data_IF_741903946406
#
_entry.id   IF_741903946406
#
_cell.length_a   1.000
_cell.length_b   1.000
_cell.length_c   1.000
_cell.angle_alpha   90.00
_cell.angle_beta   90.00
_cell.angle_gamma   90.00
#
_symmetry.space_group_name_H-M   'P 1'
#
loop_
_entity.id
_entity.type
_entity.pdbx_description
1 polymer ?
#
# COMPACT_ATOMS: atom_id res chain seq x y z
N UNK A 1 3.37 -12.42 3.44
CA UNK A 1 2.65 -10.96 2.79
C UNK A 1 2.07 -10.54 1.79
N UNK A 2 1.09 -9.63 2.35
CA UNK A 2 0.49 -8.84 1.40
C UNK A 2 0.88 -7.46 0.96
N UNK A 3 0.66 -7.31 -0.12
CA UNK A 3 0.71 -6.15 -1.43
C UNK A 3 -0.56 -5.88 -2.00
N UNK A 4 -0.48 -4.26 -1.93
CA UNK A 4 -1.93 -3.59 -3.08
C UNK A 4 -0.89 -3.11 -4.38
N UNK A 5 -1.36 -4.29 -5.41
CA UNK A 5 -1.33 -3.98 -6.64
C UNK A 5 -1.99 -3.20 -7.77
N UNK A 6 -1.67 -1.58 -7.80
CA UNK A 6 -2.48 -0.94 -9.04
C UNK A 6 -2.48 -1.41 -10.17
N UNK A 7 -3.45 -1.41 -10.81
CA UNK A 7 -3.56 -1.81 -12.35
C UNK A 7 -4.78 -1.22 -13.36
N UNK A 8 -4.79 -0.84 -14.66
CA UNK A 8 -6.02 -0.35 -15.42
C UNK A 8 -7.27 -0.56 -15.28
N UNK A 9 -8.25 -0.10 -14.92
CA UNK A 9 -9.38 -0.73 -14.24
C UNK A 9 -9.55 -2.08 -15.54
N UNK A 10 -9.61 -2.39 -16.51
CA UNK A 10 -10.40 -2.88 -17.83
C UNK A 10 -8.87 -3.95 -18.18
N UNK A 11 -8.04 -4.51 -17.35
CA UNK A 11 -6.85 -5.45 -17.61
C UNK A 11 -6.50 -5.84 -16.38
N UNK A 12 -7.41 -6.50 -15.85
CA UNK A 12 -6.97 -7.32 -14.25
C UNK A 12 -5.93 -8.74 -14.87
N UNK A 13 -7.28 -9.39 -15.77
CA UNK A 13 -6.69 -10.28 -16.57
C UNK A 13 -4.98 -10.44 -16.35
N UNK A 14 -4.42 -9.29 -17.13
CA UNK A 14 -3.27 -8.96 -17.49
C UNK A 14 -2.77 -9.00 -16.60
N UNK A 15 -2.52 -8.00 -15.51
CA UNK A 15 -2.10 -7.61 -14.52
C UNK A 15 -2.03 -9.04 -13.74
N UNK A 16 -2.85 -9.62 -13.68
CA UNK A 16 -2.69 -10.56 -12.16
C UNK A 16 -1.66 -12.00 -13.50
N UNK A 17 -1.41 -11.74 -14.78
CA UNK A 17 -0.37 -12.95 -15.05
C UNK A 17 1.04 -12.15 -14.82
N UNK A 18 1.13 -10.88 -15.01
CA UNK A 18 1.84 -9.95 -14.81
C UNK A 18 3.06 -9.94 -13.68
N UNK A 19 2.17 -9.88 -12.49
CA UNK A 19 2.25 -10.09 -11.33
C UNK A 19 3.02 -11.41 -10.81
N UNK A 20 2.20 -12.27 -11.07
CA UNK A 20 2.75 -13.36 -11.23
C UNK A 20 3.84 -13.67 -12.05
N UNK A 21 4.36 -13.50 -12.88
CA UNK A 21 5.10 -13.98 -13.78
C UNK A 21 6.80 -13.50 -12.74
N UNK A 22 6.07 -11.56 -12.31
CA UNK A 22 7.32 -11.19 -11.52
C UNK A 22 7.67 -11.48 -10.49
N UNK A 23 6.61 -12.28 -9.75
CA UNK A 23 7.12 -12.91 -7.98
C UNK A 23 7.66 -14.48 -8.27
N UNK A 24 7.25 -15.17 -9.59
CA UNK A 24 7.87 -15.98 -9.90
C UNK A 24 9.52 -16.19 -10.45
N UNK A 25 10.52 -14.83 -11.02
CA UNK A 25 11.03 -14.35 -11.25
C UNK A 25 11.89 -13.98 -10.01
N UNK A 26 11.24 -13.96 -8.88
CA UNK A 26 11.45 -13.54 -7.54
C UNK A 26 11.69 -14.93 -6.63
N UNK A 27 10.90 -15.85 -7.25
CA UNK A 27 10.94 -17.35 -6.35
C UNK A 27 9.66 -17.52 -5.49
N UNK A 28 8.53 -17.06 -5.78
CA UNK A 28 7.45 -17.68 -5.46
C UNK A 28 6.39 -18.05 -6.69
N UNK A 29 6.34 -19.19 -7.03
CA UNK A 29 6.07 -19.47 -8.08
C UNK A 29 4.35 -20.09 -8.24
N UNK A 30 3.50 -19.82 -6.88
CA UNK A 30 2.10 -19.47 -6.34
C UNK A 30 1.57 -18.56 -6.01
N UNK A 31 1.98 -16.64 -6.13
CA UNK A 31 1.25 -16.36 -5.52
C UNK A 31 -0.16 -16.33 -6.48
N UNK A 32 -1.09 -15.59 -4.82
CA UNK A 32 -2.48 -15.60 -5.07
C UNK A 32 -2.76 -13.72 -5.19
N UNK A 33 -3.72 -13.87 -6.15
CA UNK A 33 -3.55 -12.51 -6.62
C UNK A 33 -5.44 -12.36 -6.85
N UNK A 34 -5.54 -11.37 -5.96
CA UNK A 34 -7.25 -11.84 -5.62
C UNK A 34 -7.69 -10.05 -5.90
N UNK A 35 -9.15 -9.97 -6.76
CA UNK A 35 -9.48 -8.31 -6.47
C UNK A 35 -9.95 -7.88 -5.01
N UNK A 36 -9.23 -6.86 -5.22
CA UNK A 36 -9.83 -6.22 -3.97
C UNK A 36 -11.45 -5.80 -3.30
N UNK A 37 -12.14 -6.04 -4.31
CA UNK A 37 -13.74 -5.76 -4.10
C UNK A 37 -13.52 -4.34 -5.01
N UNK A 38 -12.82 -3.44 -5.18
CA UNK A 38 -12.75 -1.95 -5.86
C UNK A 38 -11.59 -2.20 -7.36
N UNK A 39 -12.33 -1.37 -8.14
CA UNK A 39 -11.79 -1.31 -9.73
C UNK A 39 -10.33 -1.07 -9.71
N UNK A 40 -9.00 -1.38 -10.10
CA UNK A 40 -8.15 -0.91 -10.47
C UNK A 40 -7.29 -1.00 -9.41
N UNK A 41 -7.41 -1.86 -8.06
CA UNK A 41 -6.60 -2.29 -7.33
C UNK A 41 -6.71 -4.19 -6.89
N UNK A 42 -5.69 -4.78 -6.88
CA UNK A 42 -6.16 -6.45 -6.23
C UNK A 42 -4.78 -6.65 -5.00
N UNK A 43 -5.27 -7.14 -4.09
CA UNK A 43 -4.55 -8.00 -2.83
C UNK A 43 -3.75 -8.78 -3.39
N UNK A 44 -2.30 -8.80 -3.13
CA UNK A 44 -1.80 -10.26 -3.77
C UNK A 44 -0.73 -10.72 -2.55
N UNK A 45 -1.04 -12.09 -2.49
CA UNK A 45 -0.07 -12.99 -1.39
C UNK A 45 0.91 -13.73 -2.04
N UNK A 46 2.15 -13.50 -0.86
CA UNK A 46 3.24 -13.82 -1.83
C UNK A 46 4.14 -14.24 -0.17
N UNK A 47 4.56 -15.42 -0.45
CA UNK A 47 6.05 -16.19 0.29
C UNK A 47 6.93 -14.72 0.72
N UNK A 48 7.11 -14.39 -0.14
CA UNK A 48 8.19 -13.41 -0.36
C UNK A 48 7.99 -11.88 0.83
N UNK A 49 8.87 -11.57 1.40
CA UNK A 49 9.28 -10.43 2.08
C UNK A 49 8.60 -9.17 0.78
N UNK A 50 7.21 -8.38 1.61
CA UNK A 50 6.40 -7.21 0.54
C UNK A 50 7.69 -6.17 0.22
N UNK A 51 8.80 -6.16 1.26
CA UNK A 51 9.85 -4.46 0.72
C UNK A 51 11.07 -5.13 0.39
N UNK A 52 11.47 -6.45 0.28
CA UNK A 52 12.06 -6.91 -0.77
C UNK A 52 11.30 -7.47 -1.87
N UNK A 53 10.20 -7.72 -2.17
CA UNK A 53 9.54 -7.75 -3.36
C UNK A 53 9.72 -6.16 -4.30
N UNK A 54 9.46 -5.35 -3.37
CA UNK A 54 9.27 -4.15 -3.52
C UNK A 54 10.76 -2.85 -4.00
N UNK A 55 11.33 -3.56 -3.17
CA UNK A 55 12.92 -3.55 -3.91
C UNK A 55 13.52 -3.93 -5.17
N UNK A 56 12.95 -5.05 -5.06
CA UNK A 56 13.47 -6.00 -6.74
C UNK A 56 12.91 -5.53 -7.91
N UNK A 57 11.42 -5.27 -7.77
CA UNK A 57 10.39 -4.36 -8.47
C UNK A 57 11.32 -3.66 -8.80
N UNK A 58 11.54 -2.55 -8.14
CA UNK A 58 12.22 -1.28 -8.58
C UNK A 58 13.28 -1.36 -9.57
N UNK A 59 14.48 -2.16 -9.58
CA UNK A 59 15.36 -3.13 -9.80
C UNK A 59 15.48 -3.22 -11.34
N UNK A 60 14.01 -4.42 -11.01
CA UNK A 60 13.25 -5.02 -12.15
C UNK A 60 12.97 -3.80 -13.50
N UNK A 61 12.52 -3.03 -12.69
CA UNK A 61 11.85 -1.72 -13.60
C UNK A 61 12.95 -0.73 -14.21
N UNK A 62 14.11 -0.92 -13.91
CA UNK A 62 15.47 0.04 -14.17
C UNK A 62 15.67 -0.63 -15.39
N UNK A 63 16.33 -1.93 -15.09
CA UNK A 63 16.69 -2.89 -15.81
C UNK A 63 16.05 -3.28 -17.43
N UNK A 64 15.10 -3.77 -17.22
CA UNK A 64 14.02 -4.65 -17.95
C UNK A 64 12.56 -2.76 -18.01
N UNK A 65 12.29 -2.31 -18.59
CA UNK A 65 11.05 -1.22 -18.19
C UNK A 65 9.81 -2.32 -18.75
N UNK A 66 10.15 -2.71 -19.73
CA UNK A 66 9.00 -3.43 -20.30
C UNK A 66 8.28 -4.54 -19.87
N UNK A 67 8.90 -5.04 -18.46
CA UNK A 67 8.58 -6.04 -17.58
C UNK A 67 7.36 -5.58 -16.94
N UNK A 68 7.22 -4.53 -16.68
CA UNK A 68 6.20 -3.86 -16.46
C UNK A 68 4.86 -3.26 -17.31
N UNK A 69 3.77 -3.63 -17.51
CA UNK A 69 2.84 -3.16 -18.42
C UNK A 69 1.54 -2.76 -17.53
N UNK A 70 1.25 -3.54 -17.05
CA UNK A 70 -0.12 -3.29 -16.02
C UNK A 70 -0.09 -3.72 -14.27
N UNK A 71 1.15 -3.83 -13.68
CA UNK A 71 1.21 -3.39 -12.51
C UNK A 71 1.77 -2.49 -12.16
N UNK A 72 1.31 -1.36 -12.40
CA UNK A 72 1.66 0.22 -12.07
C UNK A 72 2.26 0.50 -10.66
N UNK A 73 1.63 -0.07 -9.49
CA UNK A 73 2.40 0.83 -8.46
C UNK A 73 1.84 -0.46 -7.57
N UNK A 74 2.54 -0.80 -6.75
CA UNK A 74 3.27 -1.72 -5.60
C UNK A 74 3.52 -1.22 -4.12
N UNK A 75 2.47 -1.57 -3.10
CA UNK A 75 2.51 -1.45 -1.93
C UNK A 75 2.45 -2.17 -1.10
N UNK A 76 3.01 -2.20 0.08
CA UNK A 76 3.20 -3.49 1.17
C UNK A 76 2.08 -2.79 2.15
N UNK A 77 1.06 -4.02 2.29
CA UNK A 77 0.38 -3.99 4.26
C UNK A 77 0.80 -4.45 4.87
N UNK A 78 0.99 -3.95 5.92
CA UNK A 78 1.43 -3.95 7.07
C UNK A 78 0.44 -5.06 8.23
N UNK A 79 -0.96 -3.79 8.05
CA UNK A 79 -2.04 -4.49 8.39
C UNK A 79 -3.42 -4.33 8.04
N UNK A 80 -4.37 -5.24 8.75
CA UNK A 80 -5.50 -5.03 7.94
C UNK A 80 -6.77 -4.59 9.18
N UNK A 81 -8.25 -4.17 8.89
CA UNK A 81 -8.85 -4.05 9.86
C UNK A 81 -10.13 -3.96 8.87
N UNK A 82 -11.17 -3.83 9.57
CA UNK A 82 -12.68 -3.48 8.97
C UNK A 82 -12.44 -2.07 8.80
N UNK A 83 -13.48 -1.93 7.61
CA UNK A 83 -14.30 -0.35 7.31
C UNK A 83 -14.83 -0.27 7.90
N UNK A 84 -14.65 0.61 9.09
CA UNK A 84 -15.18 1.05 10.58
C UNK A 84 -14.00 1.93 10.94
N UNK A 85 -14.86 3.34 11.50
CA UNK A 85 -13.42 4.63 11.75
C UNK A 85 -13.07 3.86 12.85
N UNK A 86 -13.73 3.97 14.04
CA UNK A 86 -13.19 3.26 15.29
C UNK A 86 -12.08 2.39 15.47
N UNK A 87 -12.20 1.19 14.71
CA UNK A 87 -11.23 -0.26 14.17
C UNK A 87 -9.71 1.00 13.27
N UNK A 88 -10.59 1.77 12.54
CA UNK A 88 -8.91 2.07 11.80
C UNK A 88 -8.26 2.86 12.74
N UNK A 89 -8.86 3.64 13.45
CA UNK A 89 -8.32 4.41 14.86
C UNK A 89 -7.76 3.74 15.71
N UNK A 90 -8.36 2.56 16.35
CA UNK A 90 -7.62 1.44 17.23
C UNK A 90 -6.15 1.50 16.89
N UNK A 91 -6.25 0.52 15.58
CA UNK A 91 -5.31 0.23 15.15
C UNK A 91 -4.16 0.99 14.59
N UNK A 92 -4.23 2.53 14.27
CA UNK A 92 -3.43 3.30 14.26
C UNK A 92 -2.72 3.75 15.47
N UNK A 93 -3.71 3.74 16.92
CA UNK A 93 -3.60 3.97 18.11
C UNK A 93 -2.26 2.86 18.74
N UNK A 94 -2.72 1.40 18.34
CA UNK A 94 -2.09 -0.14 19.25
C UNK A 94 -1.03 -0.31 18.22
N UNK A 95 -1.40 -0.17 16.25
CA UNK A 95 -0.09 -0.74 16.15
C UNK A 95 1.08 0.14 15.31
N UNK A 96 0.40 1.55 14.35
CA UNK A 96 0.92 2.31 14.02
C UNK A 96 2.05 3.50 14.81
N UNK A 97 1.09 3.83 15.84
CA UNK A 97 1.89 5.09 16.62
C UNK A 97 3.50 3.95 16.94
N UNK A 98 3.43 2.74 17.77
CA UNK A 98 5.34 2.40 18.23
C UNK A 98 5.77 2.25 16.73
N UNK A 99 5.42 2.25 15.77
CA UNK A 99 6.08 2.30 14.22
C UNK A 99 6.95 3.63 14.46
N UNK A 100 6.38 4.50 14.47
CA UNK A 100 7.11 6.19 14.70
C UNK A 100 7.86 6.22 15.69
N UNK A 101 8.54 6.25 15.67
CA UNK A 101 9.67 6.95 16.30
C UNK A 101 9.78 8.23 16.88
N UNK A 102 10.06 8.71 18.56
CA UNK A 102 9.96 9.99 19.38
C UNK A 102 10.18 11.06 18.50
N UNK A 103 11.53 11.49 17.90
CA UNK A 103 12.05 11.99 17.18
C UNK A 103 11.80 12.12 15.30
N UNK A 104 10.97 11.16 14.49
CA UNK A 104 10.74 10.83 13.58
C UNK A 104 9.55 11.63 13.18
N UNK A 105 8.94 12.44 12.20
CA UNK A 105 8.67 13.13 11.44
C UNK A 105 7.72 12.00 10.74
N UNK A 106 6.04 12.26 10.24
CA UNK A 106 5.18 11.80 9.91
C UNK A 106 4.43 12.15 9.00
N UNK A 107 4.01 11.53 8.14
CA UNK A 107 1.79 12.45 7.32
C UNK A 107 1.67 11.12 7.17
N UNK A 108 0.28 11.47 7.17
CA UNK A 108 -0.68 10.35 6.55
C UNK A 108 -1.42 10.73 5.23
N UNK A 109 -1.27 9.32 4.08
CA UNK A 109 -2.29 9.61 2.91
C UNK A 109 -3.48 8.58 3.10
N UNK A 110 -4.37 8.80 2.37
CA UNK A 110 -5.65 8.36 2.43
C UNK A 110 -6.02 8.14 1.13
N UNK A 111 -6.46 6.66 0.57
CA UNK A 111 -6.68 6.34 -0.52
C UNK A 111 -8.36 5.72 -0.56
N UNK A 112 -9.29 6.66 -0.88
CA UNK A 112 -10.48 6.25 -0.24
C UNK A 112 -11.49 5.62 -2.14
N UNK A 113 -11.51 4.95 -2.09
CA UNK A 113 -11.55 3.91 -3.04
C UNK A 113 -13.62 3.85 -2.59
N UNK A 114 -14.03 4.83 -2.37
CA UNK A 114 -15.76 4.20 -2.01
C UNK A 114 -15.59 4.23 -0.45
N UNK A 115 -16.28 5.35 0.20
CA UNK A 115 -17.39 5.42 1.80
C UNK A 115 -17.54 6.76 1.91
N UNK A 116 -19.05 6.59 1.85
CA UNK A 116 -19.62 7.99 1.29
C UNK A 116 -19.95 8.64 2.78
N UNK A 117 -19.69 7.54 3.78
CA UNK A 117 -19.81 8.42 4.66
C UNK A 117 -19.55 9.65 5.73
N UNK A 118 -17.74 9.30 5.34
CA UNK A 118 -17.20 9.81 5.98
C UNK A 118 -15.78 10.64 4.93
N UNK A 119 -16.15 12.21 5.11
CA UNK A 119 -15.01 12.88 3.73
C UNK A 119 -13.43 12.53 4.29
N UNK A 120 -12.55 12.38 3.12
CA UNK A 120 -11.20 12.50 3.37
C UNK A 120 -10.57 13.30 4.57
N UNK A 121 -10.90 14.12 4.16
CA UNK A 121 -10.22 15.24 5.47
C UNK A 121 -11.04 14.56 6.71
N UNK A 122 -12.14 14.28 7.29
CA UNK A 122 -12.71 13.96 8.54
C UNK A 122 -11.71 12.81 8.83
N UNK A 123 -12.18 11.55 7.78
CA UNK A 123 -11.01 10.73 8.17
C UNK A 123 -9.00 11.12 8.73
N UNK A 124 -8.88 11.58 7.45
CA UNK A 124 -7.36 12.25 8.31
C UNK A 124 -7.29 13.15 9.46
N UNK A 125 -8.18 14.35 10.00
CA UNK A 125 -8.35 14.55 10.97
C UNK A 125 -8.21 13.68 12.33
N UNK A 126 -9.48 12.80 12.42
CA UNK A 126 -9.01 11.98 13.68
C UNK A 126 -8.65 10.90 13.55
N UNK A 127 -7.74 10.83 12.51
CA UNK A 127 -6.56 9.40 12.65
C UNK A 127 -5.38 9.99 13.41
N UNK A 128 -5.10 11.70 12.81
CA UNK A 128 -3.99 12.13 13.21
C UNK A 128 -4.38 12.60 14.47
N UNK A 129 -5.63 12.87 15.33
CA UNK A 129 -5.35 13.08 16.37
C UNK A 129 -4.60 11.68 17.36
N UNK A 130 -4.85 10.65 17.04
CA UNK A 130 -4.42 9.61 17.88
C UNK A 130 -2.79 9.54 17.78
N UNK A 131 -1.84 10.05 17.07
CA UNK A 131 -0.48 10.36 16.29
C UNK A 131 0.24 11.22 17.43
N UNK A 132 0.42 11.09 18.18
CA UNK A 132 1.28 12.35 19.06
C UNK A 132 2.69 12.29 18.75
N UNK A 133 3.29 12.47 17.26
CA UNK A 133 4.37 12.53 16.57
C UNK A 133 4.18 13.98 15.89
N UNK A 134 5.50 14.61 15.29
CA UNK A 134 5.57 15.58 14.54
C UNK A 134 5.10 15.31 12.97
N UNK A 135 4.61 16.05 12.55
CA UNK A 135 4.10 16.22 11.05
C UNK A 135 4.95 16.74 10.22
N UNK A 136 4.70 16.12 9.00
CA UNK A 136 6.04 16.74 7.80
C UNK A 136 5.54 15.96 6.75
N UNK A 137 4.82 16.92 6.48
CA UNK A 137 4.03 16.68 4.86
C UNK A 137 4.34 15.99 3.52
N UNK A 138 5.80 17.29 2.89
CA UNK A 138 6.73 16.88 2.01
C UNK A 138 7.53 16.06 1.86
N UNK A 139 8.18 15.25 3.30
CA UNK A 139 9.33 14.38 3.38
C UNK A 139 9.51 13.98 4.27
N UNK A 140 8.38 13.40 4.90
CA UNK A 140 8.29 12.70 6.14
C UNK A 140 9.49 11.19 6.76
N UNK A 141 9.56 10.80 7.34
CA UNK A 141 10.52 9.92 7.82
C UNK A 141 9.32 8.69 7.82
N UNK A 142 8.19 8.38 7.62
CA UNK A 142 7.32 7.96 7.95
C UNK A 142 5.99 8.24 7.22
N UNK A 143 5.57 8.10 5.86
CA UNK A 143 4.11 7.76 5.58
C UNK A 143 3.30 6.48 6.22
N UNK A 144 2.10 7.37 6.41
CA UNK A 144 0.96 6.13 7.05
C UNK A 144 0.11 6.03 6.19
N UNK A 145 0.00 5.41 5.39
CA UNK A 145 -0.86 5.08 4.16
C UNK A 145 -2.15 4.45 4.52
N UNK A 146 -3.63 4.60 4.40
CA UNK A 146 -4.77 4.20 4.52
C UNK A 146 -5.70 3.48 3.22
N UNK A 147 -5.37 2.85 2.95
CA UNK A 147 -6.35 2.20 1.56
C UNK A 147 -7.35 1.36 2.17
N UNK A 148 -8.26 1.93 1.38
CA UNK A 148 -10.12 1.35 1.66
C UNK A 148 -10.66 0.65 0.73
N UNK A 149 -10.97 -0.01 0.90
CA UNK A 149 -11.03 -1.44 -0.01
C UNK A 149 -12.25 -2.15 -0.11
N UNK A 150 -12.99 -1.79 -0.46
CA UNK A 150 -14.61 -2.63 -0.50
C UNK A 150 -15.08 -2.45 0.70
N UNK A 151 -15.13 -3.83 1.50
CA UNK A 151 -15.16 -3.76 2.92
C UNK A 151 -14.22 -4.17 3.70
N UNK A 152 -13.03 -3.96 3.54
CA UNK A 152 -11.31 -3.81 4.64
C UNK A 152 -10.59 -2.95 4.23
N UNK A 153 -9.88 -2.60 4.85
CA UNK A 153 -9.03 -1.21 5.01
C UNK A 153 -7.52 -1.71 5.53
N UNK A 154 -6.42 -0.92 4.03
CA UNK A 154 -5.20 -1.63 4.61
C UNK A 154 -4.42 -0.86 5.13
N UNK A 155 -3.45 -0.87 5.70
CA UNK A 155 -2.77 0.09 6.23
C UNK A 155 -1.33 0.01 5.84
N UNK A 156 -0.50 0.91 5.60
CA UNK A 156 1.02 1.17 5.67
C UNK A 156 1.92 1.95 6.02
N UNK A 157 3.26 1.35 6.88
CA UNK A 157 4.12 2.72 7.74
C UNK A 157 5.07 2.35 6.63
N UNK A 158 5.18 3.27 5.86
CA UNK A 158 6.69 2.98 4.89
C UNK A 158 7.53 4.51 5.01
N UNK A 159 8.75 3.67 5.37
CA UNK A 159 9.59 4.87 4.84
C UNK A 159 10.02 5.00 3.23
N UNK A 160 10.37 6.19 2.95
CA UNK A 160 11.20 6.72 1.48
C UNK A 160 11.73 5.62 1.05
N UNK A 161 10.99 5.23 -0.36
CA UNK A 161 11.28 4.30 -1.27
C UNK A 161 11.04 2.33 -1.10
N UNK A 162 10.03 2.77 0.06
CA UNK A 162 9.12 1.18 0.33
C UNK A 162 7.69 1.27 -0.20
N UNK A 163 7.92 2.11 -1.24
CA UNK A 163 6.72 1.38 -2.57
C UNK A 163 7.27 2.04 -3.92
N UNK A 164 7.14 1.25 -4.65
CA UNK A 164 7.33 1.57 -5.87
C UNK A 164 5.70 1.51 -7.44
N UNK A 165 6.79 2.62 -8.39
CA UNK A 165 5.68 2.97 -9.22
C UNK A 165 5.99 3.33 -10.44
N UNK A 166 5.55 2.56 -11.60
CA UNK A 166 6.18 2.59 -12.77
C UNK A 166 6.11 4.19 -13.38
N UNK A 167 5.67 5.11 -12.49
CA UNK A 167 5.44 6.43 -12.87
C UNK A 167 6.19 7.50 -11.88
N UNK A 168 6.36 7.42 -11.02
CA UNK A 168 7.71 7.72 -10.38
C UNK A 168 9.04 7.91 -10.86
N UNK A 169 9.43 9.20 -11.20
CA UNK A 169 10.61 9.37 -11.78
C UNK A 169 11.43 8.93 -10.83
N UNK A 170 12.67 8.47 -11.16
CA UNK A 170 14.30 7.91 -10.37
C UNK A 170 14.82 9.47 -9.80
#
# INVERSE_FOLDING_TARGET
MDLLVSYPRRWHGAARREIARILGRFGDAQPLVEKSGVPGICVVRTSLDSRQVIARCAELCHAEPDAFRFAIKWVPVDYWCEKDLDAIERLVKEQVVPCIGAQETWAMQVEKRGWGQYHTAEIIQRLAEAIDRRVRLKAPDKLVRIDILGAAVAVSVLRQGESFSIYSPS
#
